data_IF_870324752885
#
_entry.id   IF_870324752885
#
_cell.length_a   1.000
_cell.length_b   1.000
_cell.length_c   1.000
_cell.angle_alpha   90.00
_cell.angle_beta   90.00
_cell.angle_gamma   90.00
#
_symmetry.space_group_name_H-M   'P 1'
#
loop_
_entity.id
_entity.type
_entity.pdbx_description
1 polymer ?
#
# COMPACT_ATOMS: atom_id res chain seq x y z
N UNK A 1 -66.18 5.25 34.44
CA UNK A 1 -65.21 6.40 35.22
C UNK A 1 -63.80 6.35 35.43
N UNK A 2 -63.28 7.31 35.57
CA UNK A 2 -61.67 7.52 35.29
C UNK A 2 -61.15 6.84 36.20
N UNK A 3 -59.50 6.79 35.56
CA UNK A 3 -58.23 7.19 36.16
C UNK A 3 -56.99 6.19 35.72
N UNK A 4 -56.37 7.42 34.78
CA UNK A 4 -54.92 6.73 34.30
C UNK A 4 -54.07 5.98 35.48
N UNK A 5 -53.44 4.98 35.37
CA UNK A 5 -51.91 4.94 35.77
C UNK A 5 -50.64 4.78 34.79
N UNK A 6 -50.17 5.76 35.58
CA UNK A 6 -49.00 6.53 34.91
C UNK A 6 -48.09 5.28 34.44
N UNK A 7 -47.81 5.23 33.22
CA UNK A 7 -46.59 4.32 32.98
C UNK A 7 -45.08 5.08 32.56
N UNK A 8 -44.53 4.95 33.95
CA UNK A 8 -43.20 5.36 34.28
C UNK A 8 -42.54 4.67 35.47
N UNK A 9 -41.37 3.54 35.18
CA UNK A 9 -40.95 2.70 35.84
C UNK A 9 -38.98 2.82 34.88
N UNK A 10 -38.29 3.51 35.83
CA UNK A 10 -37.29 3.97 34.90
C UNK A 10 -36.29 3.06 34.13
N UNK A 11 -35.86 2.80 32.78
CA UNK A 11 -34.73 2.35 32.76
C UNK A 11 -33.70 2.42 33.39
N UNK A 12 -32.48 2.45 33.95
CA UNK A 12 -31.54 2.86 33.72
C UNK A 12 -30.08 1.46 34.60
N UNK A 13 -29.99 0.14 34.37
CA UNK A 13 -29.32 -0.42 34.80
C UNK A 13 -28.15 -0.52 33.56
N UNK A 14 -26.86 0.46 34.46
CA UNK A 14 -25.67 0.80 34.08
C UNK A 14 -24.97 -0.39 33.46
N UNK A 15 -25.29 -0.28 31.96
CA UNK A 15 -24.18 -1.19 30.89
C UNK A 15 -23.17 -0.27 30.72
N UNK A 16 -22.12 -0.01 31.82
CA UNK A 16 -20.84 1.08 31.60
C UNK A 16 -19.95 -0.02 31.51
N UNK A 17 -19.66 -1.05 30.46
CA UNK A 17 -18.59 -1.78 29.95
C UNK A 17 -17.64 -0.74 28.77
N UNK A 18 -17.05 0.23 29.12
CA UNK A 18 -15.77 0.53 28.75
C UNK A 18 -16.02 0.28 27.04
N UNK A 19 -16.16 1.55 26.99
CA UNK A 19 -15.29 2.05 25.68
C UNK A 19 -13.97 1.59 25.54
N UNK A 20 -13.23 0.64 25.61
CA UNK A 20 -11.86 0.29 25.51
C UNK A 20 -12.09 1.48 23.76
N UNK A 21 -11.22 2.48 23.83
CA UNK A 21 -10.71 2.41 22.25
C UNK A 21 -9.88 2.14 21.75
N UNK A 22 -10.25 1.18 20.66
CA UNK A 22 -9.23 0.39 19.88
C UNK A 22 -8.87 1.83 19.40
N UNK A 23 -7.47 2.26 19.94
CA UNK A 23 -6.01 2.96 19.20
C UNK A 23 -6.12 2.33 17.89
N UNK A 24 -6.27 2.73 16.35
CA UNK A 24 -5.58 2.24 15.85
C UNK A 24 -4.54 2.68 15.73
N UNK A 25 -3.55 1.79 15.90
CA UNK A 25 -2.21 1.39 15.63
C UNK A 25 -2.26 1.63 14.11
N UNK A 26 -2.23 3.01 13.02
CA UNK A 26 -1.78 2.78 11.89
C UNK A 26 -0.25 2.61 12.00
N UNK A 27 -0.22 1.47 11.64
CA UNK A 27 1.37 1.03 10.90
C UNK A 27 1.96 1.58 9.79
N UNK A 28 3.01 2.72 9.80
CA UNK A 28 3.40 3.46 9.05
C UNK A 28 3.75 2.30 7.82
N UNK A 29 3.12 3.23 6.63
CA UNK A 29 3.59 2.11 5.59
C UNK A 29 5.08 1.91 5.50
N UNK A 30 5.91 1.02 5.10
CA UNK A 30 7.09 0.92 4.86
C UNK A 30 7.72 2.34 3.48
N UNK A 31 8.45 2.99 3.81
CA UNK A 31 9.07 4.25 2.83
C UNK A 31 9.71 3.38 1.37
N UNK A 32 9.49 2.26 0.92
CA UNK A 32 9.18 1.57 0.09
C UNK A 32 8.08 1.49 -0.79
N UNK A 33 6.92 1.30 -0.05
CA UNK A 33 5.80 1.19 -0.04
C UNK A 33 5.55 2.17 -1.72
N UNK A 34 5.74 2.95 -0.89
CA UNK A 34 5.24 4.25 -2.50
C UNK A 34 5.92 4.26 -3.82
N UNK A 35 7.45 3.66 -3.84
CA UNK A 35 7.99 3.43 -5.09
C UNK A 35 7.72 2.45 -5.21
N UNK A 36 6.83 1.49 -4.63
CA UNK A 36 6.26 -0.15 -5.05
C UNK A 36 4.86 0.15 -5.92
N UNK A 37 4.40 1.03 -6.01
CA UNK A 37 2.97 1.84 -6.49
C UNK A 37 3.61 2.29 -7.85
N UNK A 38 4.63 2.97 -8.12
CA UNK A 38 5.52 3.95 -8.86
C UNK A 38 5.59 2.26 -9.78
N UNK A 39 6.18 1.69 -9.73
CA UNK A 39 6.71 0.70 -10.46
C UNK A 39 5.44 -0.08 -11.02
N UNK A 40 4.62 -0.32 -10.13
CA UNK A 40 3.54 -1.30 -10.56
C UNK A 40 2.70 -0.63 -11.68
N UNK A 41 2.36 1.06 -11.47
CA UNK A 41 1.72 1.92 -12.25
C UNK A 41 2.23 2.02 -13.84
N UNK A 42 3.67 2.09 -13.64
CA UNK A 42 4.65 2.59 -14.76
C UNK A 42 4.81 0.88 -15.67
N UNK A 43 4.90 0.20 -14.80
CA UNK A 43 5.25 -1.17 -16.12
C UNK A 43 3.53 -1.80 -16.58
N UNK A 44 2.57 -1.10 -15.52
CA UNK A 44 1.22 -1.81 -16.70
C UNK A 44 0.96 -0.54 -17.92
N UNK A 45 1.66 0.68 -17.52
CA UNK A 45 1.74 1.29 -18.93
C UNK A 45 2.77 1.26 -19.72
N UNK A 46 3.74 0.58 -19.26
CA UNK A 46 5.20 0.29 -20.29
C UNK A 46 4.44 -1.11 -21.37
N UNK A 47 4.03 -2.23 -20.69
CA UNK A 47 3.76 -2.89 -21.16
C UNK A 47 2.33 -3.18 -21.79
N UNK A 48 0.98 -2.70 -21.08
CA UNK A 48 -0.32 -2.64 -21.75
C UNK A 48 -0.51 -3.71 -21.03
N UNK A 49 -0.49 -4.32 -20.28
CA UNK A 49 -0.38 -5.41 -19.44
C UNK A 49 -0.78 -5.47 -17.77
N UNK A 50 -1.67 -6.18 -17.23
CA UNK A 50 -1.72 -6.13 -15.75
C UNK A 50 -0.09 -6.60 -15.08
N UNK A 51 0.13 -6.54 -13.91
CA UNK A 51 0.77 -7.08 -13.00
C UNK A 51 0.07 -7.99 -11.87
N UNK A 52 0.64 -9.44 -11.44
CA UNK A 52 -0.62 -10.17 -10.94
C UNK A 52 -0.11 -10.77 -9.60
N UNK A 53 2.20 -10.54 -9.61
CA UNK A 53 2.60 -10.46 -8.46
C UNK A 53 3.23 -9.35 -8.22
N UNK A 54 4.13 -9.03 -6.99
CA UNK A 54 5.38 -8.04 -7.12
C UNK A 54 6.00 -8.62 -5.54
N UNK A 55 7.09 -8.58 -5.57
CA UNK A 55 8.20 -8.79 -4.74
C UNK A 55 9.30 -7.36 -4.41
N UNK A 56 9.28 -6.60 -3.19
CA UNK A 56 10.37 -5.59 -3.17
C UNK A 56 11.66 -6.83 -2.84
N UNK A 57 13.01 -6.23 -3.61
CA UNK A 57 14.32 -7.02 -4.06
C UNK A 57 14.96 -5.98 -2.64
N UNK A 58 14.80 -4.52 -2.78
CA UNK A 58 15.30 -3.75 -1.83
C UNK A 58 16.05 -2.20 -2.54
N UNK A 59 16.57 -1.74 -1.36
CA UNK A 59 17.45 -0.50 -1.76
C UNK A 59 18.66 -0.25 -2.05
N UNK A 60 19.18 0.41 -2.90
CA UNK A 60 20.49 0.59 -2.64
C UNK A 60 20.98 2.31 -2.88
N UNK A 61 22.06 3.25 -2.72
CA UNK A 61 22.23 4.28 -2.82
C UNK A 61 22.86 4.17 -4.36
N UNK A 62 22.47 5.24 -5.13
CA UNK A 62 23.65 5.69 -6.27
C UNK A 62 24.14 6.65 -6.20
N UNK A 63 23.96 8.15 -5.69
CA UNK A 63 24.35 8.95 -4.54
C UNK A 63 24.07 9.70 -3.96
N UNK A 64 24.31 10.68 -2.74
CA UNK A 64 24.00 11.85 -2.31
C UNK A 64 22.60 12.23 -2.36
N UNK A 65 21.96 11.57 -1.26
CA UNK A 65 20.53 11.35 -0.81
C UNK A 65 19.47 10.99 -2.34
N UNK A 66 19.92 10.18 -3.64
CA UNK A 66 19.72 9.37 -4.67
C UNK A 66 19.44 8.16 -4.57
N UNK A 67 18.63 7.46 -4.07
CA UNK A 67 18.39 6.28 -4.14
C UNK A 67 17.62 5.32 -5.04
N UNK A 68 18.05 4.09 -5.30
CA UNK A 68 17.27 3.27 -5.84
C UNK A 68 16.62 2.10 -5.68
N UNK A 69 15.19 1.91 -5.45
CA UNK A 69 14.45 0.86 -4.97
C UNK A 69 14.14 0.03 -5.95
N UNK A 70 14.62 -1.05 -5.97
CA UNK A 70 14.52 -2.25 -7.12
C UNK A 70 12.87 -3.76 -6.77
N UNK A 71 12.24 -3.83 -7.96
CA UNK A 71 10.78 -4.51 -7.22
C UNK A 71 11.10 -5.62 -8.18
N UNK A 72 10.86 -7.28 -8.54
CA UNK A 72 10.38 -8.01 -9.34
C UNK A 72 8.95 -8.08 -9.31
N UNK A 73 8.53 -7.94 -10.72
CA UNK A 73 7.06 -7.63 -10.93
C UNK A 73 7.02 -9.22 -11.69
N UNK A 74 5.12 -9.77 -11.99
CA UNK A 74 4.89 -10.55 -12.82
C UNK A 74 3.88 -9.60 -13.64
N UNK A 75 4.22 -9.48 -15.23
CA UNK A 75 3.87 -9.06 -15.82
C UNK A 75 2.70 -9.74 -16.82
N UNK A 76 1.27 -9.74 -16.60
CA UNK A 76 0.51 -10.69 -17.01
C UNK A 76 -0.06 -10.26 -18.69
N UNK A 77 0.38 -10.91 -19.66
CA UNK A 77 -0.28 -10.74 -21.02
C UNK A 77 -1.19 -11.67 -21.02
N UNK A 78 -2.12 -11.39 -22.07
CA UNK A 78 -2.98 -12.89 -22.70
C UNK A 78 -2.91 -14.15 -23.44
N UNK A 79 -1.23 -13.59 -24.07
CA UNK A 79 -0.46 -14.64 -23.89
C UNK A 79 0.52 -15.44 -23.38
N UNK A 80 0.98 -14.81 -22.52
CA UNK A 80 2.32 -14.85 -21.76
C UNK A 80 2.45 -14.43 -19.99
N UNK A 81 3.06 -14.76 -19.49
CA UNK A 81 3.38 -14.18 -18.52
C UNK A 81 5.17 -14.30 -18.03
N UNK A 82 5.56 -13.19 -17.43
CA UNK A 82 6.98 -12.68 -17.61
C UNK A 82 7.61 -11.78 -16.13
N UNK A 83 8.92 -12.16 -15.60
CA UNK A 83 9.39 -11.55 -14.46
C UNK A 83 9.71 -10.09 -15.29
N UNK A 84 9.77 -9.04 -14.29
CA UNK A 84 10.27 -7.73 -15.00
C UNK A 84 10.75 -7.11 -13.64
N UNK A 85 12.38 -7.03 -13.87
CA UNK A 85 12.50 -5.92 -12.38
C UNK A 85 12.87 -4.62 -12.73
N UNK A 86 12.26 -3.93 -12.06
CA UNK A 86 11.78 -2.58 -12.09
C UNK A 86 12.48 -1.77 -10.92
N UNK A 87 13.72 -0.84 -11.36
CA UNK A 87 14.69 -0.01 -10.51
C UNK A 87 13.62 1.21 -10.59
N UNK A 88 13.77 2.13 -9.65
CA UNK A 88 12.99 3.13 -9.49
C UNK A 88 14.62 4.17 -8.67
N UNK A 89 14.09 4.87 -9.48
CA UNK A 89 15.57 6.21 -8.60
C UNK A 89 14.77 7.29 -8.11
N UNK A 90 14.83 8.00 -7.38
CA UNK A 90 14.41 8.88 -6.71
C UNK A 90 15.29 9.72 -5.82
N UNK A 91 15.07 10.80 -4.99
CA UNK A 91 15.81 11.64 -4.09
C UNK A 91 15.06 11.65 -3.04
N UNK A 92 15.67 10.91 -2.18
CA UNK A 92 15.16 10.62 -0.42
C UNK A 92 14.49 12.23 -0.03
N UNK A 93 15.18 13.13 -0.04
CA UNK A 93 15.01 14.90 0.46
C UNK A 93 14.11 15.27 -0.08
N UNK A 94 13.43 15.45 -1.36
CA UNK A 94 12.38 15.72 -1.97
C UNK A 94 11.44 14.97 -1.76
N UNK A 95 11.43 13.25 -2.26
CA UNK A 95 10.64 12.48 -2.96
C UNK A 95 10.77 12.58 -4.41
N UNK A 96 11.56 13.26 -4.94
CA UNK A 96 11.28 13.55 -6.40
C UNK A 96 11.50 12.03 -7.16
N UNK A 97 10.95 11.77 -7.96
CA UNK A 97 11.42 10.83 -8.67
C UNK A 97 12.08 11.22 -9.95
N UNK A 98 12.63 10.78 -9.92
CA UNK A 98 14.54 10.63 -11.18
C UNK A 98 14.64 9.91 -12.52
N UNK A 99 14.12 8.44 -12.31
CA UNK A 99 14.18 7.27 -13.53
C UNK A 99 13.85 6.02 -12.87
N UNK A 100 13.56 5.57 -13.90
CA UNK A 100 12.78 4.20 -14.11
C UNK A 100 13.26 3.37 -14.95
N UNK A 101 14.06 2.29 -14.58
CA UNK A 101 14.70 1.10 -15.48
C UNK A 101 13.56 -0.24 -15.43
N UNK A 102 13.97 -0.64 -16.65
CA UNK A 102 13.48 -2.10 -16.90
C UNK A 102 14.20 -3.06 -17.37
N UNK A 103 14.10 -4.28 -16.52
CA UNK A 103 15.01 -5.43 -17.01
C UNK A 103 14.54 -6.52 -17.00
N UNK A 104 14.10 -7.34 -18.34
CA UNK A 104 13.32 -8.81 -18.36
C UNK A 104 14.18 -9.84 -17.57
N UNK A 105 13.65 -10.54 -16.56
CA UNK A 105 13.88 -11.40 -15.91
C UNK A 105 14.85 -12.51 -17.00
N UNK A 106 16.05 -13.20 -16.66
CA UNK A 106 15.57 -14.50 -17.13
C UNK A 106 15.03 -15.55 -16.29
N UNK A 107 15.05 -16.57 -17.30
CA UNK A 107 13.84 -17.74 -16.84
C UNK A 107 14.87 -18.55 -15.63
#
# INVERSE_FOLDING_TARGET
>A
MRAAKRWVITLFTALAISMLGTESLAMAEPSYAEWGRVAVLEAKKKYDADITDYKHIGRKPVKDHIYEEQFKLIVKKPSKEFGVYVSVQFNEDTGELLDIKYKEAAE
#
